data_IF_235523227073
#
_entry.id   IF_235523227073
#
_cell.length_a   1.000
_cell.length_b   1.000
_cell.length_c   1.000
_cell.angle_alpha   90.00
_cell.angle_beta   90.00
_cell.angle_gamma   90.00
#
_symmetry.space_group_name_H-M   'P 1'
#
loop_
_entity.id
_entity.type
_entity.pdbx_description
1 polymer ?
#
# COMPACT_ATOMS: atom_id res chain seq x y z
N UNK A 1 -10.44 -2.00 -13.06
CA UNK A 1 -10.32 -0.90 -12.12
C UNK A 1 -9.96 0.13 -12.98
N UNK A 2 -10.73 1.21 -13.88
CA UNK A 2 -9.71 2.16 -14.12
C UNK A 2 -9.50 3.24 -13.15
N UNK A 3 -8.12 4.03 -13.42
CA UNK A 3 -7.48 5.01 -12.93
C UNK A 3 -8.00 6.25 -11.77
N UNK A 4 -9.55 6.29 -12.26
CA UNK A 4 -10.73 7.39 -12.23
C UNK A 4 -11.12 6.45 -10.70
N UNK A 5 -11.40 5.19 -10.54
CA UNK A 5 -11.77 4.30 -9.35
C UNK A 5 -11.19 4.33 -8.54
N UNK A 6 -9.98 4.27 -8.72
CA UNK A 6 -8.83 4.17 -7.53
C UNK A 6 -8.62 5.38 -7.10
N UNK A 7 -8.58 6.35 -7.66
CA UNK A 7 -8.20 8.24 -7.46
C UNK A 7 -9.69 8.51 -6.48
N UNK A 8 -11.15 8.20 -7.00
CA UNK A 8 -12.21 7.78 -6.02
C UNK A 8 -12.19 7.14 -4.82
N UNK A 9 -11.34 5.81 -4.90
CA UNK A 9 -11.56 5.09 -3.62
C UNK A 9 -10.15 5.77 -3.06
N UNK A 10 -9.41 6.16 -2.83
CA UNK A 10 -8.48 7.00 -2.07
C UNK A 10 -9.00 8.43 -1.75
N UNK A 11 -9.94 9.41 -2.29
CA UNK A 11 -10.70 10.17 -1.91
C UNK A 11 -11.80 9.73 -1.43
N UNK A 12 -12.70 8.60 -1.15
CA UNK A 12 -13.44 7.91 -0.57
C UNK A 12 -13.35 7.48 1.00
N UNK A 13 -11.34 6.79 1.21
CA UNK A 13 -11.13 6.34 2.05
C UNK A 13 -11.12 7.27 2.85
N UNK A 14 -11.66 6.79 4.43
CA UNK A 14 -11.66 7.86 5.70
C UNK A 14 -9.95 7.14 5.92
N UNK A 15 -9.80 8.21 6.87
CA UNK A 15 -8.46 7.64 7.94
C UNK A 15 -8.67 6.75 9.16
N UNK A 16 -8.44 5.84 9.30
CA UNK A 16 -8.29 4.65 10.36
C UNK A 16 -8.79 3.89 9.41
N UNK A 17 -9.54 3.58 7.89
CA UNK A 17 -9.59 2.61 6.75
C UNK A 17 -8.87 2.04 6.57
N UNK A 18 -8.82 0.22 5.91
CA UNK A 18 -7.83 -0.24 5.24
C UNK A 18 -8.48 -0.60 4.31
N UNK A 19 -7.83 -0.40 3.01
CA UNK A 19 -8.51 -0.49 1.17
C UNK A 19 -7.85 -1.52 0.86
N UNK A 20 -8.42 -2.91 -0.22
CA UNK A 20 -7.44 -3.82 -0.71
C UNK A 20 -7.65 -3.28 -1.87
N UNK A 21 -6.74 -3.69 -3.08
CA UNK A 21 -6.75 -3.78 -4.68
C UNK A 21 -6.60 -4.84 -4.92
N UNK A 22 -7.03 -5.76 -5.75
CA UNK A 22 -6.81 -6.86 -6.00
C UNK A 22 -6.31 -6.74 -7.52
N UNK A 23 -4.94 -7.80 -7.31
CA UNK A 23 -4.03 -8.12 -8.71
C UNK A 23 -5.00 -8.32 -10.17
N UNK A 24 -6.16 -8.88 -10.03
CA UNK A 24 -6.67 -8.35 -11.35
C UNK A 24 -7.20 -7.07 -11.84
N UNK A 25 -7.06 -6.40 -11.14
CA UNK A 25 -7.37 -4.83 -11.48
C UNK A 25 -5.82 -4.11 -11.99
N UNK A 26 -4.91 -5.01 -12.01
CA UNK A 26 -3.29 -4.25 -12.71
C UNK A 26 -3.43 -4.55 -14.55
N UNK A 27 -4.56 -5.06 -14.70
CA UNK A 27 -4.79 -5.00 -16.10
C UNK A 27 -5.00 -3.18 -16.54
N UNK A 28 -5.72 -2.30 -15.62
CA UNK A 28 -6.51 -0.85 -16.19
C UNK A 28 -4.82 -0.38 -15.93
N UNK A 29 -4.34 -0.90 -15.27
CA UNK A 29 -2.89 0.59 -14.57
C UNK A 29 -1.22 -0.12 -15.53
N UNK A 30 -1.54 -1.67 -15.80
CA UNK A 30 -0.49 -2.15 -16.73
C UNK A 30 0.01 -1.42 -17.94
N UNK A 31 -1.51 -1.56 -18.86
CA UNK A 31 -1.46 -1.02 -20.48
C UNK A 31 -0.71 0.49 -20.54
N UNK A 32 -0.77 1.09 -19.84
CA UNK A 32 -0.42 2.39 -19.77
C UNK A 32 1.19 2.36 -19.68
N UNK A 33 1.85 1.04 -19.14
CA UNK A 33 3.36 1.12 -19.30
C UNK A 33 4.42 0.83 -21.25
N UNK A 34 3.09 0.45 -22.03
CA UNK A 34 3.23 0.26 -23.23
C UNK A 34 3.74 1.76 -24.11
N UNK A 35 2.61 3.19 -23.30
CA UNK A 35 3.24 4.33 -23.42
C UNK A 35 4.59 5.45 -23.49
N UNK A 36 5.10 4.83 -22.23
CA UNK A 36 6.82 5.41 -22.01
C UNK A 36 7.70 4.76 -22.86
N UNK A 37 8.31 4.92 -23.95
CA UNK A 37 9.13 4.42 -24.04
C UNK A 37 10.66 4.53 -23.40
N UNK A 38 11.29 3.48 -22.82
CA UNK A 38 12.23 3.22 -22.87
C UNK A 38 13.02 2.12 -21.69
N UNK A 39 13.46 1.11 -22.21
CA UNK A 39 14.22 0.27 -21.80
C UNK A 39 14.98 -0.04 -20.49
N UNK A 40 13.82 -0.93 -19.33
CA UNK A 40 15.19 -1.74 -18.10
C UNK A 40 14.47 -2.74 -17.91
N UNK A 41 14.98 -3.58 -17.71
CA UNK A 41 14.76 -5.35 -17.51
C UNK A 41 14.81 -5.21 -16.29
N UNK A 42 13.88 -4.42 -15.57
CA UNK A 42 13.57 -5.38 -14.03
C UNK A 42 12.03 -5.42 -13.69
N UNK A 43 11.36 -6.08 -13.61
CA UNK A 43 9.93 -5.93 -13.28
C UNK A 43 9.87 -5.49 -11.89
N UNK A 44 10.16 -4.01 -11.42
CA UNK A 44 9.98 -3.81 -10.27
C UNK A 44 8.89 -3.42 -10.57
N UNK A 45 7.45 -3.72 -9.70
CA UNK A 45 5.89 -2.70 -9.49
C UNK A 45 6.32 -1.51 -10.08
N UNK A 46 5.60 -0.57 -10.76
CA UNK A 46 5.89 0.87 -10.97
C UNK A 46 4.82 1.50 -10.55
N UNK A 47 5.44 1.32 -8.72
CA UNK A 47 4.30 1.97 -7.80
C UNK A 47 4.42 3.66 -8.51
N UNK A 48 4.94 3.78 -8.83
CA UNK A 48 5.24 5.59 -9.58
C UNK A 48 3.91 5.82 -10.04
N UNK A 49 2.60 4.95 -10.67
CA UNK A 49 1.12 5.62 -10.73
C UNK A 49 0.47 5.99 -9.27
N UNK A 50 0.83 4.96 -8.50
CA UNK A 50 0.11 5.29 -6.97
C UNK A 50 0.15 6.38 -6.42
N UNK A 51 1.68 6.30 -6.50
CA UNK A 51 2.33 7.57 -5.82
C UNK A 51 1.97 8.99 -6.59
N UNK A 52 1.92 9.02 -7.66
CA UNK A 52 1.71 9.95 -8.71
C UNK A 52 0.13 10.69 -8.44
N UNK A 53 -0.63 9.49 -8.29
CA UNK A 53 -1.83 9.90 -7.99
C UNK A 53 -2.42 10.00 -6.19
N UNK A 54 -1.59 9.27 -5.53
CA UNK A 54 -1.51 9.79 -4.03
C UNK A 54 -0.84 11.32 -3.87
N UNK A 55 -0.14 11.92 -4.72
CA UNK A 55 0.63 13.13 -5.29
C UNK A 55 -0.18 14.33 -5.20
N UNK A 56 -1.11 13.83 -6.08
CA UNK A 56 -2.13 14.81 -6.71
C UNK A 56 -3.36 14.62 -5.33
N UNK A 57 -4.24 13.62 -5.02
CA UNK A 57 -4.64 14.26 -3.68
C UNK A 57 -4.25 14.50 -2.38
N UNK A 58 -3.38 14.47 -2.26
CA UNK A 58 -2.78 14.06 -1.05
C UNK A 58 -2.75 15.88 -0.60
N UNK A 59 -3.12 16.29 0.83
CA UNK A 59 -2.91 17.17 1.78
C UNK A 59 -1.71 17.99 2.02
N UNK A 60 -1.43 19.42 2.28
CA UNK A 60 -0.20 19.84 2.36
C UNK A 60 0.23 19.01 3.85
N UNK A 61 -0.88 18.53 4.92
CA UNK A 61 -0.45 18.23 5.84
C UNK A 61 -0.69 16.77 6.24
N UNK A 62 -0.19 15.97 4.94
CA UNK A 62 -0.19 14.42 4.85
C UNK A 62 0.67 13.95 4.44
N UNK A 63 1.48 12.82 5.02
CA UNK A 63 2.70 12.14 4.66
C UNK A 63 2.20 11.21 3.21
N UNK A 64 3.09 10.58 2.56
CA UNK A 64 3.03 9.92 1.48
C UNK A 64 4.14 8.40 1.71
N UNK A 65 3.71 7.77 2.30
CA UNK A 65 4.62 6.29 2.13
C UNK A 65 4.36 5.14 1.75
N UNK A 66 5.42 4.56 1.08
CA UNK A 66 4.91 3.22 0.19
C UNK A 66 5.92 2.50 0.86
N UNK A 67 5.34 0.86 0.95
CA UNK A 67 5.55 0.25 1.74
C UNK A 67 6.04 -1.07 1.01
N UNK A 68 7.19 -1.91 1.03
CA UNK A 68 7.73 -2.45 0.02
C UNK A 68 9.06 -2.89 0.03
N UNK A 69 9.24 -4.65 -0.56
CA UNK A 69 10.61 -4.82 -0.38
C UNK A 69 11.47 -3.91 -0.97
N UNK A 70 12.92 -3.63 -0.50
CA UNK A 70 13.37 -3.28 -1.40
C UNK A 70 14.48 -4.24 -2.43
N UNK A 71 14.50 -4.95 -2.22
CA UNK A 71 15.36 -6.55 -2.67
C UNK A 71 14.40 -7.42 -2.41
N UNK A 72 13.51 -7.99 -3.59
CA UNK A 72 12.21 -9.02 -3.64
C UNK A 72 12.97 -10.23 -2.98
N UNK A 73 14.14 -10.52 -2.74
CA UNK A 73 14.68 -11.43 -2.07
C UNK A 73 14.38 -11.71 -0.69
N UNK A 74 14.79 -10.82 0.25
CA UNK A 74 14.89 -10.02 1.96
C UNK A 74 13.63 -9.44 1.88
N UNK A 75 13.15 -10.59 2.94
CA UNK A 75 11.81 -10.30 3.72
C UNK A 75 11.65 -9.20 4.78
N UNK A 76 11.06 -8.59 5.03
CA UNK A 76 10.99 -6.86 5.63
C UNK A 76 11.08 -7.63 7.00
N UNK A 77 11.61 -6.60 8.04
CA UNK A 77 12.08 -6.81 9.11
C UNK A 77 11.18 -5.86 10.06
N UNK A 78 11.38 -6.20 11.48
CA UNK A 78 10.64 -5.23 12.23
C UNK A 78 11.50 -3.78 12.29
N UNK A 79 13.03 -3.67 11.89
CA UNK A 79 13.90 -2.38 11.70
C UNK A 79 13.13 -1.80 10.57
N UNK A 80 12.53 -2.14 9.60
CA UNK A 80 12.29 -1.77 8.12
C UNK A 80 10.79 -1.30 8.36
N UNK A 81 9.96 -1.93 8.96
CA UNK A 81 8.88 -1.55 9.63
C UNK A 81 8.90 -0.18 10.46
N UNK A 82 9.61 -0.18 11.45
CA UNK A 82 10.32 1.06 12.16
C UNK A 82 10.75 2.18 11.23
N UNK A 83 11.45 1.96 10.15
CA UNK A 83 11.90 3.29 8.87
C UNK A 83 10.80 3.35 8.47
N UNK A 84 9.92 2.99 7.74
CA UNK A 84 8.93 3.08 7.08
C UNK A 84 7.71 3.92 8.03
N UNK A 85 7.67 3.65 9.17
CA UNK A 85 7.11 4.12 10.66
C UNK A 85 7.37 5.60 10.72
N UNK A 86 9.03 6.01 10.73
CA UNK A 86 9.26 6.47 10.96
C UNK A 86 9.44 8.38 10.04
N UNK A 87 8.86 7.64 8.56
CA UNK A 87 8.69 8.80 7.67
C UNK A 87 7.19 9.37 7.74
N UNK A 88 6.12 8.47 8.59
CA UNK A 88 5.14 9.42 9.16
C UNK A 88 5.32 10.57 10.03
N UNK A 89 5.45 11.47 9.74
CA UNK A 89 5.59 12.79 10.73
C UNK A 89 4.89 14.24 10.66
N UNK A 90 3.85 13.67 9.74
CA UNK A 90 2.85 14.78 10.11
C UNK A 90 1.17 13.62 10.60
N UNK A 91 0.80 14.62 10.75
CA UNK A 91 -0.63 14.02 11.60
C UNK A 91 -1.38 13.14 10.77
N UNK A 92 -1.34 13.47 9.88
CA UNK A 92 -2.22 12.43 8.30
C UNK A 92 -1.44 11.65 7.34
N UNK A 93 -1.75 10.62 7.20
CA UNK A 93 -0.99 9.68 6.33
C UNK A 93 -1.80 8.69 5.30
N UNK A 94 -1.36 8.74 3.93
CA UNK A 94 -1.76 8.01 3.13
C UNK A 94 -0.33 6.86 2.87
N UNK A 95 -0.65 5.96 2.89
CA UNK A 95 0.24 3.99 2.88
C UNK A 95 -0.38 3.73 1.75
N UNK A 96 0.80 3.51 1.01
CA UNK A 96 0.20 1.97 0.33
C UNK A 96 1.14 0.90 0.69
N UNK A 97 0.66 -0.22 0.52
CA UNK A 97 1.85 -1.64 0.86
C UNK A 97 2.01 -2.22 -0.25
N UNK A 98 2.64 -2.81 -1.00
CA UNK A 98 3.08 -3.44 -2.33
C UNK A 98 3.10 -4.98 -1.71
N UNK A 99 1.74 -5.65 -1.82
CA UNK A 99 1.54 -6.77 -1.11
C UNK A 99 2.31 -7.95 -2.25
N UNK A 100 2.31 -7.95 -3.29
CA UNK A 100 2.67 -9.11 -4.50
C UNK A 100 3.54 -9.92 -4.04
N UNK A 101 4.91 -8.81 -3.12
CA UNK A 101 6.01 -9.53 -2.92
C UNK A 101 6.05 -9.71 -1.49
N UNK A 102 4.88 -9.01 -0.73
CA UNK A 102 4.90 -9.70 0.60
C UNK A 102 4.26 -10.69 1.31
N UNK A 103 4.84 -11.27 2.23
CA UNK A 103 4.18 -12.58 3.01
C UNK A 103 3.13 -12.02 3.99
N UNK A 104 2.41 -12.92 3.67
CA UNK A 104 0.84 -12.51 5.23
C UNK A 104 1.65 -12.20 6.54
N UNK A 105 3.04 -12.71 7.15
CA UNK A 105 3.58 -12.06 7.80
C UNK A 105 4.79 -11.04 8.17
N UNK A 106 4.48 -10.52 6.79
CA UNK A 106 5.25 -9.37 6.99
C UNK A 106 3.97 -8.18 6.52
N UNK A 107 3.06 -8.31 5.88
CA UNK A 107 1.45 -7.35 6.13
C UNK A 107 1.45 -7.37 7.52
N UNK A 108 0.90 -8.31 8.14
CA UNK A 108 0.64 -8.11 9.36
C UNK A 108 1.67 -7.98 10.46
N UNK A 109 2.96 -7.92 10.25
CA UNK A 109 4.05 -7.49 11.34
C UNK A 109 3.63 -5.60 10.85
N UNK A 110 3.31 -5.32 10.00
CA UNK A 110 3.58 -3.94 9.63
C UNK A 110 2.15 -3.52 10.18
N UNK A 111 1.17 -3.96 9.74
CA UNK A 111 -0.11 -3.57 9.95
C UNK A 111 -0.37 -3.42 11.76
N UNK A 112 0.68 -4.36 12.62
CA UNK A 112 0.66 -4.39 13.99
C UNK A 112 1.39 -3.43 14.06
N UNK A 113 2.77 -2.99 13.94
CA UNK A 113 3.04 -1.86 14.00
C UNK A 113 2.85 -0.65 13.67
N UNK A 114 1.95 -0.24 13.11
CA UNK A 114 1.07 0.80 12.67
C UNK A 114 -0.07 0.99 14.11
N UNK A 115 -0.87 -0.28 14.39
CA UNK A 115 -1.80 0.05 15.27
C UNK A 115 -0.98 -0.16 17.15
N UNK A 116 0.32 -0.14 17.14
CA UNK A 116 1.08 -0.06 18.20
C UNK A 116 1.47 1.36 18.71
N UNK A 117 1.78 1.76 17.27
CA UNK A 117 2.16 3.15 17.17
C UNK A 117 1.19 4.36 17.18
N UNK A 118 0.00 3.66 17.37
CA UNK A 118 -1.38 4.77 17.26
C UNK A 118 -1.73 5.29 15.96
N UNK A 119 -0.62 5.06 14.86
CA UNK A 119 -0.91 5.87 13.33
C UNK A 119 -2.15 5.56 12.91
N UNK A 120 -2.75 4.18 12.80
CA UNK A 120 -3.50 3.48 12.28
C UNK A 120 -4.39 4.79 11.88
N UNK A 121 -5.38 5.16 13.28
CA UNK A 121 -6.18 6.22 13.01
C UNK A 121 -6.43 7.14 12.41
N UNK A 122 -5.01 7.64 12.01
CA UNK A 122 -5.14 9.14 11.38
C UNK A 122 -4.18 8.62 9.66
N UNK A 123 -4.24 7.26 9.45
CA UNK A 123 -3.84 6.92 8.04
C UNK A 123 -4.56 6.29 7.10
N UNK A 124 -5.02 6.40 5.79
CA UNK A 124 -5.84 6.16 4.98
C UNK A 124 -4.76 4.64 4.44
N UNK A 125 -4.83 3.51 4.38
CA UNK A 125 -3.94 2.56 4.04
C UNK A 125 -4.94 1.59 3.21
N UNK A 126 -3.77 1.36 1.84
CA UNK A 126 -4.39 0.25 0.76
C UNK A 126 -3.25 -0.49 0.50
N UNK A 127 -3.88 -1.68 0.43
CA UNK A 127 -2.90 -2.86 0.34
C UNK A 127 -2.98 -2.85 -1.41
N UNK A 128 -1.54 -2.96 -1.80
CA UNK A 128 -2.05 -2.91 -3.54
C UNK A 128 -1.47 -3.86 -4.00
N UNK A 129 -2.38 -5.04 -5.18
CA UNK A 129 -2.18 -6.08 -5.60
C UNK A 129 -2.20 -7.22 -4.64
N UNK A 130 -2.57 -6.99 -3.34
CA UNK A 130 -2.89 -8.18 -2.49
C UNK A 130 -4.03 -9.48 -3.12
N UNK A 131 -2.54 -10.43 -2.98
CA UNK A 131 -3.73 -11.57 -3.69
C UNK A 131 -4.45 -12.52 -3.05
N UNK A 132 -5.42 -13.33 -3.64
CA UNK A 132 -6.84 -13.59 -2.99
C UNK A 132 -6.44 -14.80 -1.96
N UNK A 133 -5.59 -15.37 -2.16
CA UNK A 133 -5.01 -16.10 -1.03
C UNK A 133 -4.78 -15.38 0.33
N UNK A 134 -3.90 -14.75 -0.01
CA UNK A 134 -3.40 -14.01 1.36
C UNK A 134 -4.32 -12.88 2.24
N UNK A 135 -5.11 -12.67 0.98
CA UNK A 135 -6.45 -11.31 1.31
C UNK A 135 -7.36 -12.54 2.68
N UNK A 136 -7.66 -13.82 2.02
CA UNK A 136 -8.37 -14.62 2.84
C UNK A 136 -7.73 -14.66 3.85
N UNK A 137 -6.37 -15.16 3.86
CA UNK A 137 -5.73 -15.54 4.93
C UNK A 137 -5.54 -14.46 6.29
N UNK A 138 -5.39 -13.23 5.63
CA UNK A 138 -5.40 -11.77 6.52
C UNK A 138 -6.41 -11.21 7.24
N UNK A 139 -7.63 -11.52 6.49
CA UNK A 139 -8.70 -11.07 6.79
C UNK A 139 -9.22 -12.15 8.29
N UNK A 140 -9.31 -13.14 7.81
CA UNK A 140 -9.43 -14.08 8.92
C UNK A 140 -8.25 -14.09 10.28
N UNK A 141 -7.41 -13.69 10.17
CA UNK A 141 -6.18 -13.74 11.37
C UNK A 141 -6.31 -12.40 11.66
N UNK A 142 -6.40 -11.31 11.12
CA UNK A 142 -7.14 -9.79 11.50
C UNK A 142 -8.38 -9.59 11.91
N UNK A 143 -9.43 -10.68 11.48
CA UNK A 143 -10.66 -10.33 12.59
C UNK A 143 -10.71 -9.69 13.85
N UNK A 144 -11.79 -8.91 14.04
CA UNK A 144 -11.69 -7.78 14.68
C UNK A 144 -10.59 -7.16 15.25
N UNK A 145 -9.58 -7.12 14.81
CA UNK A 145 -8.39 -6.15 14.91
C UNK A 145 -8.42 -5.01 13.93
N UNK A 146 -8.80 -5.46 12.97
CA UNK A 146 -8.79 -4.74 11.53
C UNK A 146 -10.01 -4.68 10.66
N UNK A 147 -10.57 -3.34 10.27
CA UNK A 147 -11.63 -4.11 9.18
C UNK A 147 -10.90 -3.90 7.54
N UNK A 148 -11.08 -5.52 7.03
CA UNK A 148 -10.10 -5.42 6.17
C UNK A 148 -11.63 -5.79 5.20
#
# INVERSE_FOLDING_TARGET
MELNDLKDSLTALKYGEIATVAMIDRGAYAEIEESIEAESKDQKINSGIFKEIAATVKDENEDLVVVGRSDIDQALTPEDFSRFIGQMTKEKHIIFVECLYLGTTEIKGFLNSLKESNLLENSKLVLLDLPQLEYMMLRDSLAGQFKL
#
